data_IF_124610056995
#
_entry.id   IF_124610056995
#
_cell.length_a   1.000
_cell.length_b   1.000
_cell.length_c   1.000
_cell.angle_alpha   90.00
_cell.angle_beta   90.00
_cell.angle_gamma   90.00
#
_symmetry.space_group_name_H-M   'P 1'
#
loop_
_entity.id
_entity.type
_entity.pdbx_description
1 polymer ?
#
# COMPACT_ATOMS: atom_id res chain seq x y z
N UNK A 1 22.65 -8.29 6.74
CA UNK A 1 21.39 -8.32 5.71
C UNK A 1 21.18 -7.00 6.35
N UNK A 2 20.75 -5.99 5.19
CA UNK A 2 19.95 -4.83 5.58
C UNK A 2 18.65 -4.78 6.31
N UNK A 3 18.31 -4.50 7.61
CA UNK A 3 16.50 -4.36 7.96
C UNK A 3 15.93 -3.34 7.02
N UNK A 4 15.19 -4.15 6.34
CA UNK A 4 14.14 -3.22 5.80
C UNK A 4 12.61 -2.71 6.88
N UNK A 5 12.66 -1.43 6.74
CA UNK A 5 11.25 -1.19 7.61
C UNK A 5 10.09 -1.06 6.69
N UNK A 6 9.51 -1.96 6.86
CA UNK A 6 7.94 -2.10 6.22
C UNK A 6 6.56 -1.34 6.69
N UNK A 7 7.51 -0.59 8.10
CA UNK A 7 5.92 0.14 8.85
C UNK A 7 5.29 1.49 7.60
N UNK A 8 6.27 2.16 6.70
CA UNK A 8 5.76 3.20 5.44
C UNK A 8 5.82 2.17 3.89
N UNK A 9 4.53 2.18 3.74
CA UNK A 9 4.10 1.54 2.47
C UNK A 9 3.58 2.73 1.33
N UNK A 10 3.29 3.98 1.82
CA UNK A 10 2.55 4.99 0.87
C UNK A 10 3.22 5.19 -0.33
N UNK A 11 4.84 5.15 -0.71
CA UNK A 11 4.76 5.61 -2.15
C UNK A 11 4.28 4.07 -2.44
N UNK A 12 4.97 2.80 -2.69
CA UNK A 12 4.23 1.58 -3.17
C UNK A 12 2.77 1.48 -2.86
N UNK A 13 1.98 1.84 -2.41
CA UNK A 13 0.48 1.64 -2.07
C UNK A 13 0.00 2.51 -3.47
N UNK A 14 0.85 4.08 -3.55
CA UNK A 14 -0.07 5.37 -4.08
C UNK A 14 0.67 4.89 -5.63
N UNK A 15 1.85 4.18 -6.01
CA UNK A 15 2.10 4.04 -7.13
C UNK A 15 1.01 2.62 -8.28
N UNK A 16 1.00 1.79 -7.25
CA UNK A 16 -0.09 0.53 -7.14
C UNK A 16 -1.43 0.94 -7.88
N UNK A 17 -2.10 1.61 -6.80
CA UNK A 17 -3.33 2.14 -6.96
C UNK A 17 -3.61 3.43 -8.32
N UNK A 18 -2.23 4.15 -8.61
CA UNK A 18 -2.27 4.92 -9.33
C UNK A 18 -2.34 4.26 -10.75
N UNK A 19 -1.37 3.09 -10.78
CA UNK A 19 -1.58 1.81 -11.83
C UNK A 19 -2.69 1.43 -12.61
N UNK A 20 -3.66 1.32 -11.32
CA UNK A 20 -4.89 0.45 -11.71
C UNK A 20 -5.88 2.00 -11.71
N UNK A 21 -5.18 3.33 -12.38
CA UNK A 21 -5.98 4.31 -12.80
C UNK A 21 -7.48 4.59 -11.64
N UNK A 22 -6.89 3.97 -10.18
CA UNK A 22 -8.24 4.52 -9.69
C UNK A 22 -8.11 5.66 -8.75
N UNK A 23 -9.11 6.35 -7.90
CA UNK A 23 -9.19 7.26 -6.89
C UNK A 23 -8.86 6.57 -5.96
N UNK A 24 -8.61 7.26 -4.67
CA UNK A 24 -9.22 6.78 -2.59
C UNK A 24 -10.25 6.55 -2.58
N UNK A 25 -11.14 6.85 -3.64
CA UNK A 25 -13.15 6.46 -2.77
C UNK A 25 -12.62 5.32 -3.61
N UNK A 26 -12.68 5.01 -4.91
CA UNK A 26 -12.77 3.74 -5.63
C UNK A 26 -11.98 2.69 -5.02
N UNK A 27 -10.49 3.06 -4.65
CA UNK A 27 -10.09 1.90 -4.10
C UNK A 27 -10.03 1.56 -2.86
N UNK A 28 -10.70 2.26 -1.86
CA UNK A 28 -10.89 2.01 -0.88
C UNK A 28 -12.41 0.97 -0.70
N UNK A 29 -13.39 1.56 -1.61
CA UNK A 29 -14.50 0.78 -2.10
C UNK A 29 -14.06 -1.06 -2.30
N UNK A 30 -13.25 -1.17 -2.95
CA UNK A 30 -12.61 -2.57 -3.47
C UNK A 30 -11.46 -2.94 -2.34
N UNK A 31 -11.22 -2.47 -1.29
CA UNK A 31 -10.76 -2.92 -0.36
C UNK A 31 -11.42 -3.13 0.85
N UNK A 32 -11.47 -4.52 0.96
CA UNK A 32 -12.65 -4.57 2.56
C UNK A 32 -12.65 -4.04 3.78
N UNK A 33 -13.62 -3.27 4.12
CA UNK A 33 -13.46 -2.75 5.59
C UNK A 33 -12.61 -1.22 5.71
N UNK A 34 -11.98 -1.30 4.83
CA UNK A 34 -11.12 -0.12 4.28
C UNK A 34 -11.90 1.61 4.16
N UNK A 35 -12.10 2.68 4.77
CA UNK A 35 -12.09 3.63 4.35
C UNK A 35 -11.48 4.74 3.26
N UNK A 36 -11.64 5.86 2.96
CA UNK A 36 -10.91 6.61 1.79
C UNK A 36 -10.33 7.39 2.90
N UNK A 37 -10.21 7.91 3.95
CA UNK A 37 -9.47 8.67 5.02
C UNK A 37 -8.09 7.38 5.39
N UNK A 38 -8.40 6.13 5.55
CA UNK A 38 -7.58 5.28 5.73
C UNK A 38 -6.72 5.14 4.58
N UNK A 39 -7.38 5.03 3.32
CA UNK A 39 -6.08 5.14 2.24
C UNK A 39 -5.36 6.10 1.90
N UNK A 40 -5.58 7.10 2.58
CA UNK A 40 -5.22 8.53 2.64
C UNK A 40 -3.80 8.50 3.39
N UNK A 41 -4.06 8.24 4.92
CA UNK A 41 -3.28 7.94 5.79
C UNK A 41 -2.40 7.42 5.27
N UNK A 42 -2.98 5.66 5.25
CA UNK A 42 -1.34 5.14 5.15
C UNK A 42 -0.51 5.12 3.19
N UNK A 43 -1.48 6.05 2.71
CA UNK A 43 -0.23 6.73 0.98
C UNK A 43 0.25 7.60 1.79
N UNK A 44 -0.11 8.64 2.65
CA UNK A 44 1.35 9.61 2.79
C UNK A 44 2.01 9.40 4.48
N UNK A 45 1.91 7.64 5.07
CA UNK A 45 2.79 7.26 5.78
C UNK A 45 2.49 7.97 7.04
N UNK A 46 1.51 8.33 7.66
CA UNK A 46 0.84 9.06 8.82
C UNK A 46 -0.02 7.46 9.79
N UNK A 47 -0.12 6.72 8.56
CA UNK A 47 -0.43 5.20 9.57
C UNK A 47 0.25 3.85 9.37
N UNK A 48 0.36 3.32 10.42
CA UNK A 48 1.19 1.97 10.00
C UNK A 48 0.28 0.76 9.64
N UNK A 49 0.25 0.17 8.76
CA UNK A 49 -1.07 -0.68 8.11
C UNK A 49 -0.26 -1.74 9.17
N UNK A 50 -1.57 -2.68 9.77
CA UNK A 50 -1.76 -4.15 10.51
C UNK A 50 -1.88 -5.16 9.44
N UNK A 51 -1.03 -6.25 9.42
CA UNK A 51 -1.01 -7.42 8.62
C UNK A 51 -2.82 -7.60 7.71
N UNK A 52 -3.50 -7.21 8.36
CA UNK A 52 -5.45 -7.24 8.12
C UNK A 52 -5.30 -6.08 7.24
N UNK A 53 -5.09 -4.94 7.36
CA UNK A 53 -4.67 -3.73 6.49
C UNK A 53 -4.33 -4.31 5.43
N UNK A 54 -2.83 -5.14 5.24
CA UNK A 54 -1.84 -5.08 4.04
C UNK A 54 -3.08 -6.47 3.07
N UNK A 55 -3.83 -7.43 3.92
CA UNK A 55 -4.61 -8.26 3.19
C UNK A 55 -6.00 -7.46 2.61
N UNK A 56 -6.52 -6.59 3.24
CA UNK A 56 -7.87 -5.64 2.27
C UNK A 56 -6.86 -5.10 1.60
N UNK A 57 -5.80 -4.48 1.68
CA UNK A 57 -5.03 -3.55 0.12
C UNK A 57 -5.33 -5.17 -0.75
N UNK A 58 -4.12 -5.64 -0.66
CA UNK A 58 -3.93 -6.43 -1.53
C UNK A 58 -5.20 -6.99 -2.55
N UNK A 59 -6.23 -7.05 -1.46
CA UNK A 59 -7.55 -7.80 -2.54
C UNK A 59 -8.18 -6.76 -3.21
N UNK A 60 -8.06 -5.46 -2.73
CA UNK A 60 -8.43 -4.55 -3.90
C UNK A 60 -7.41 -3.82 -4.92
N UNK A 61 -6.31 -4.04 -4.51
CA UNK A 61 -5.29 -4.43 -5.90
C UNK A 61 -5.10 -5.74 -6.92
N UNK A 62 -5.98 -6.51 -6.68
CA UNK A 62 -6.45 -8.03 -7.02
C UNK A 62 -5.01 -8.58 -6.75
N UNK A 63 -4.32 -9.00 -6.06
CA UNK A 63 -3.22 -9.59 -5.60
C UNK A 63 -3.32 -9.92 -4.50
N UNK A 64 -1.89 -11.06 -4.11
CA UNK A 64 -1.76 -11.83 -2.79
C UNK A 64 -1.31 -10.56 -2.07
N UNK A 65 -1.61 -10.81 -0.63
CA UNK A 65 -0.04 -9.84 0.08
C UNK A 65 0.86 -10.26 0.02
N UNK A 66 1.28 -11.19 -0.40
CA UNK A 66 2.97 -11.92 -0.43
C UNK A 66 3.12 -11.00 -2.04
N UNK A 67 2.93 -10.70 -2.58
CA UNK A 67 3.16 -10.17 -3.63
C UNK A 67 2.86 -8.62 -3.38
N UNK A 68 2.23 -7.71 -2.76
CA UNK A 68 2.33 -6.68 -2.16
C UNK A 68 3.60 -6.35 -1.16
N UNK A 69 3.72 -7.54 -0.25
CA UNK A 69 5.20 -7.22 0.43
C UNK A 69 5.90 -7.51 -0.67
N UNK A 70 6.28 -7.82 -1.39
CA UNK A 70 7.27 -7.98 -2.69
C UNK A 70 7.40 -6.80 -3.05
N UNK A 71 6.45 -5.83 -3.59
CA UNK A 71 6.43 -4.74 -4.19
C UNK A 71 6.98 -3.75 -3.27
N UNK A 72 7.03 -3.94 -1.84
CA UNK A 72 7.04 -2.70 -0.74
C UNK A 72 8.78 -2.99 -0.43
N UNK A 73 8.62 -4.08 -0.75
CA UNK A 73 10.69 -4.61 -0.69
C UNK A 73 11.28 -4.14 -1.92
N UNK A 74 10.98 -4.71 -2.60
CA UNK A 74 11.05 -3.76 -4.18
C UNK A 74 11.41 -2.35 -4.12
N UNK A 75 10.70 -1.63 -3.60
CA UNK A 75 10.60 0.16 -4.20
C UNK A 75 11.49 0.22 -3.03
N UNK A 76 11.29 0.06 -1.38
CA UNK A 76 12.69 0.16 -0.62
C UNK A 76 14.07 -0.10 -1.24
N UNK A 77 14.13 -1.04 -1.47
CA UNK A 77 15.56 -1.73 -2.50
C UNK A 77 16.19 -0.87 -2.95
N UNK A 78 15.16 -0.16 -4.02
CA UNK A 78 15.59 0.48 -5.11
C UNK A 78 15.39 2.27 -4.95
N UNK A 79 14.67 2.15 -3.63
CA UNK A 79 15.38 3.58 -3.03
C UNK A 79 14.34 4.59 -3.37
N UNK A 80 13.25 4.12 -3.59
CA UNK A 80 11.91 5.07 -4.20
C UNK A 80 11.32 5.78 -3.03
N UNK A 81 12.20 6.28 -1.94
CA UNK A 81 11.75 6.77 -0.91
C UNK A 81 11.34 8.44 -1.81
N UNK A 82 9.82 9.20 -1.67
CA UNK A 82 8.77 9.85 -1.63
C UNK A 82 8.45 10.22 -3.69
N UNK A 83 7.07 10.59 -3.66
CA UNK A 83 7.07 11.74 -3.68
C UNK A 83 5.19 12.27 -2.95
#
# INVERSE_FOLDING_TARGET
>A
MKTLNLNYIGHTLKRLRKSNLLRQEEFANQCNELDRKTISLLENNKQVPLLSTISSLAKGLQMTPSELLKEIEDDLLKGRYEN
#
